data_IF_216507354138
#
_entry.id   IF_216507354138
#
_cell.length_a   1.000
_cell.length_b   1.000
_cell.length_c   1.000
_cell.angle_alpha   90.00
_cell.angle_beta   90.00
_cell.angle_gamma   90.00
#
_symmetry.space_group_name_H-M   'P 1'
#
loop_
_entity.id
_entity.type
_entity.pdbx_description
1 polymer ?
#
# COMPACT_ATOMS: atom_id res chain seq x y z
N UNK A 1 18.19 -56.97 -18.64
CA UNK A 1 19.13 -55.42 -19.21
C UNK A 1 17.87 -54.23 -18.48
N UNK A 2 18.33 -54.13 -17.75
CA UNK A 2 18.12 -52.81 -16.75
C UNK A 2 17.55 -51.73 -17.66
N UNK A 3 15.79 -51.93 -16.89
CA UNK A 3 15.07 -50.66 -18.19
C UNK A 3 15.31 -48.88 -16.63
N UNK A 4 15.93 -48.17 -17.22
CA UNK A 4 16.46 -47.22 -16.40
C UNK A 4 15.07 -45.91 -16.61
N UNK A 5 14.62 -45.82 -15.24
CA UNK A 5 13.45 -44.65 -15.00
C UNK A 5 14.38 -43.25 -15.08
N UNK A 6 14.21 -42.47 -15.64
CA UNK A 6 14.36 -41.46 -15.76
C UNK A 6 13.57 -40.37 -15.03
N UNK A 7 13.09 -40.10 -13.87
CA UNK A 7 12.24 -39.38 -13.20
C UNK A 7 12.11 -37.54 -13.63
N UNK A 8 11.02 -37.34 -14.23
CA UNK A 8 10.74 -36.18 -14.86
C UNK A 8 10.61 -35.01 -13.49
N UNK A 9 11.46 -34.33 -13.11
CA UNK A 9 11.59 -33.13 -12.29
C UNK A 9 10.63 -32.18 -13.21
N UNK A 10 9.58 -32.25 -13.22
CA UNK A 10 8.70 -30.67 -12.88
C UNK A 10 9.34 -29.83 -12.05
N UNK A 11 10.04 -29.35 -12.28
CA UNK A 11 10.41 -27.86 -11.36
C UNK A 11 9.23 -26.92 -11.74
N UNK A 12 8.45 -26.74 -11.08
CA UNK A 12 7.42 -25.63 -11.30
C UNK A 12 7.88 -24.20 -10.94
N UNK A 13 8.30 -23.61 -12.28
CA UNK A 13 8.41 -22.36 -11.72
C UNK A 13 7.40 -21.67 -11.38
N UNK A 14 7.11 -21.66 -9.91
CA UNK A 14 6.02 -20.59 -9.30
C UNK A 14 6.35 -19.30 -9.93
N UNK A 15 6.17 -18.74 -11.00
CA UNK A 15 6.02 -17.33 -11.25
C UNK A 15 5.45 -16.67 -10.52
N UNK A 16 5.99 -16.12 -9.30
CA UNK A 16 6.44 -14.87 -8.64
C UNK A 16 5.56 -13.91 -9.10
N UNK A 17 4.21 -13.67 -9.49
CA UNK A 17 3.77 -12.27 -10.12
C UNK A 17 4.00 -11.26 -9.49
N UNK A 18 5.19 -11.04 -9.75
CA UNK A 18 5.19 -8.84 -9.65
C UNK A 18 4.04 -8.39 -9.74
N UNK A 19 3.01 -8.16 -8.40
CA UNK A 19 2.27 -7.26 -8.05
C UNK A 19 2.87 -6.00 -7.76
N UNK A 20 2.73 -5.38 -9.16
CA UNK A 20 3.35 -4.57 -9.26
C UNK A 20 1.81 -3.32 -8.48
N UNK A 21 2.00 -3.17 -6.99
CA UNK A 21 1.52 -2.62 -6.51
C UNK A 21 1.59 -1.24 -7.62
N UNK A 22 0.33 -0.48 -8.25
CA UNK A 22 0.09 0.53 -8.62
C UNK A 22 0.30 1.90 -7.64
N UNK A 23 1.51 2.41 -7.97
CA UNK A 23 1.68 3.76 -7.73
C UNK A 23 1.60 4.62 -8.24
N UNK A 24 0.94 5.92 -7.10
CA UNK A 24 0.38 7.07 -8.26
C UNK A 24 1.00 8.44 -7.47
N UNK A 25 1.19 8.79 -8.11
CA UNK A 25 1.80 10.35 -7.31
C UNK A 25 0.53 11.38 -6.41
N UNK A 26 0.72 11.88 -5.17
CA UNK A 26 -0.59 12.28 -4.67
C UNK A 26 -1.56 13.59 -5.21
N UNK A 27 -0.64 14.53 -6.34
CA UNK A 27 -0.89 15.59 -7.16
C UNK A 27 -1.11 15.08 -8.36
N UNK A 28 -1.44 13.73 -8.86
CA UNK A 28 -2.28 13.25 -9.58
C UNK A 28 -3.76 12.41 -9.45
N UNK A 29 -4.02 12.29 -8.13
CA UNK A 29 -5.10 12.38 -7.64
C UNK A 29 -6.48 13.17 -7.78
N UNK A 30 -7.22 12.97 -9.02
CA UNK A 30 -7.98 13.67 -9.43
C UNK A 30 -9.68 12.57 -8.99
N UNK A 31 -10.79 13.50 -9.27
CA UNK A 31 -12.37 13.09 -8.53
C UNK A 31 -12.37 11.86 -8.88
N UNK A 32 -11.92 10.98 -10.01
CA UNK A 32 -12.28 9.35 -10.28
C UNK A 32 -11.28 8.87 -9.72
N UNK A 33 -10.10 9.17 -9.13
CA UNK A 33 -9.47 8.64 -8.38
C UNK A 33 -9.95 8.52 -6.82
N UNK A 34 -10.19 9.85 -6.16
CA UNK A 34 -11.06 10.36 -5.08
C UNK A 34 -12.33 9.09 -4.78
N UNK A 35 -13.21 9.16 -6.24
CA UNK A 35 -14.45 8.35 -6.12
C UNK A 35 -13.89 7.30 -5.81
N UNK A 36 -12.93 6.00 -6.22
CA UNK A 36 -12.81 5.11 -6.45
C UNK A 36 -11.74 4.48 -4.93
N UNK A 37 -11.24 5.22 -4.12
CA UNK A 37 -10.56 5.31 -3.07
C UNK A 37 -11.87 5.40 -2.21
N UNK A 38 -13.04 6.16 -2.34
CA UNK A 38 -14.03 6.15 -1.05
C UNK A 38 -14.90 4.86 -1.38
N UNK A 39 -14.44 4.15 -2.46
CA UNK A 39 -15.37 3.17 -2.49
C UNK A 39 -14.74 1.60 -2.38
N UNK A 40 -13.56 1.80 -1.93
CA UNK A 40 -12.70 0.64 -1.60
C UNK A 40 -12.19 0.57 0.02
N UNK A 41 -12.11 2.48 0.26
CA UNK A 41 -11.93 2.28 2.07
C UNK A 41 -13.40 2.62 2.33
N UNK A 42 -13.59 1.81 3.70
CA UNK A 42 -14.64 1.94 4.32
C UNK A 42 -14.43 2.60 5.73
N UNK A 43 -15.90 3.16 6.27
CA UNK A 43 -15.65 3.81 7.83
C UNK A 43 -14.61 4.36 7.98
N UNK A 44 -13.25 3.83 9.08
CA UNK A 44 -12.36 4.34 10.13
C UNK A 44 -11.43 4.42 8.99
N UNK A 45 -10.69 3.21 8.07
CA UNK A 45 -9.82 3.36 7.44
C UNK A 45 -9.90 4.78 6.16
N UNK A 46 -11.21 5.36 5.65
CA UNK A 46 -11.54 6.21 5.03
C UNK A 46 -11.46 7.62 5.78
N UNK A 47 -11.77 7.59 6.98
CA UNK A 47 -11.08 8.71 7.65
C UNK A 47 -10.07 8.81 8.20
N UNK A 48 -9.36 7.95 8.28
CA UNK A 48 -7.93 7.90 8.62
C UNK A 48 -6.92 7.97 7.39
N UNK A 49 -7.50 7.67 6.29
CA UNK A 49 -6.80 8.14 4.45
C UNK A 49 -6.86 10.03 4.73
N UNK A 50 -8.16 10.27 4.89
CA UNK A 50 -8.62 11.93 4.59
C UNK A 50 -7.61 12.50 5.43
N UNK A 51 -7.48 11.91 6.74
CA UNK A 51 -6.29 12.56 7.57
C UNK A 51 -4.89 12.49 7.11
N UNK A 52 -4.31 11.62 6.88
CA UNK A 52 -3.54 11.63 6.23
C UNK A 52 -3.11 12.84 4.84
N UNK A 53 -3.69 12.94 3.72
CA UNK A 53 -4.26 13.94 2.50
C UNK A 53 -3.85 14.84 3.32
N UNK A 54 -4.97 15.50 4.25
CA UNK A 54 -5.13 16.89 4.82
C UNK A 54 -4.30 17.03 5.85
N UNK A 55 -3.32 16.45 6.52
CA UNK A 55 -2.67 16.93 7.72
C UNK A 55 -1.41 16.74 7.69
N UNK A 56 -0.96 15.23 7.07
CA UNK A 56 0.43 14.80 6.72
C UNK A 56 0.98 15.12 5.60
N UNK A 57 0.27 15.78 4.47
CA UNK A 57 0.37 15.97 2.97
C UNK A 57 0.50 17.14 2.77
N UNK A 58 1.63 18.24 3.20
CA UNK A 58 1.31 19.73 2.84
C UNK A 58 0.93 19.91 1.18
N UNK A 59 -0.29 20.79 1.01
CA UNK A 59 -0.57 20.85 0.24
C UNK A 59 0.38 21.31 -1.06
N UNK A 60 1.31 22.21 -0.60
CA UNK A 60 2.49 22.25 -1.69
C UNK A 60 3.25 21.46 -1.83
N UNK A 61 3.27 20.00 -1.41
CA UNK A 61 4.38 19.22 -1.74
C UNK A 61 4.16 17.76 -2.00
N UNK A 62 2.92 18.03 -2.50
CA UNK A 62 1.49 16.97 -3.12
C UNK A 62 2.27 15.74 -4.05
N UNK A 63 3.41 16.53 -5.32
CA UNK A 63 4.24 15.81 -6.04
C UNK A 63 5.24 14.82 -5.27
N UNK A 64 5.74 15.26 -4.25
CA UNK A 64 6.58 15.05 -3.90
C UNK A 64 6.06 13.67 -2.56
N UNK A 65 4.80 12.96 -3.04
CA UNK A 65 4.17 12.08 -2.10
C UNK A 65 3.74 11.16 -3.43
N UNK A 66 3.70 9.84 -2.92
CA UNK A 66 2.76 8.55 -3.70
C UNK A 66 1.74 8.09 -2.64
N UNK A 67 0.67 7.24 -3.20
CA UNK A 67 -0.32 6.41 -2.67
C UNK A 67 0.68 5.03 -3.15
N UNK A 68 0.19 4.12 -2.87
CA UNK A 68 0.84 2.88 -3.34
C UNK A 68 -0.54 2.13 -2.12
N UNK A 69 -0.83 0.88 -3.47
CA UNK A 69 -2.14 -0.22 -2.77
C UNK A 69 -0.97 -1.43 -2.53
N UNK A 70 -1.33 -1.48 -1.22
CA UNK A 70 -0.39 -2.64 -1.15
C UNK A 70 -1.65 -4.00 -0.44
N UNK A 71 -2.17 -5.29 -1.39
CA UNK A 71 -2.71 -6.30 -0.70
C UNK A 71 -1.75 -7.10 -0.39
N UNK A 72 -2.27 -6.51 1.55
CA UNK A 72 -1.78 -7.44 2.15
C UNK A 72 -2.27 -8.67 2.51
N UNK A 73 -2.00 -10.08 2.63
CA UNK A 73 -2.66 -10.61 2.98
C UNK A 73 -4.02 -10.95 4.09
N UNK A 74 -4.03 -9.77 4.63
CA UNK A 74 -4.89 -9.51 5.53
C UNK A 74 -6.23 -8.48 5.12
N UNK A 75 -5.60 -7.02 5.07
CA UNK A 75 -6.41 -6.24 4.16
C UNK A 75 -5.68 -5.19 2.93
N UNK A 76 -6.56 -4.70 2.17
CA UNK A 76 -6.24 -3.72 1.71
C UNK A 76 -5.40 -2.51 2.18
N UNK A 77 -4.60 -2.62 2.56
CA UNK A 77 -3.68 -0.99 3.05
C UNK A 77 -2.97 -0.06 1.94
N UNK A 78 -4.17 0.86 2.05
CA UNK A 78 -2.99 1.90 1.66
C UNK A 78 -2.19 2.73 2.43
N UNK A 79 -0.76 3.21 1.40
CA UNK A 79 0.00 3.36 2.07
C UNK A 79 0.72 5.03 1.39
N UNK A 80 1.54 6.11 1.69
CA UNK A 80 1.36 7.18 1.90
C UNK A 80 2.80 7.44 1.72
N UNK A 81 3.71 7.63 0.86
CA UNK A 81 5.18 7.75 1.31
C UNK A 81 6.02 8.87 0.45
N UNK A 82 6.36 9.44 0.91
CA UNK A 82 7.36 10.50 0.27
C UNK A 82 8.57 9.89 -0.38
N UNK A 83 8.71 10.82 -2.07
CA UNK A 83 9.92 9.89 -2.35
C UNK A 83 11.33 10.31 -1.94
N UNK A 84 11.35 11.12 -1.45
CA UNK A 84 12.79 12.12 -0.91
C UNK A 84 13.31 11.52 0.48
N UNK A 85 12.02 11.44 1.47
CA UNK A 85 12.45 10.75 2.39
C UNK A 85 11.54 9.01 3.05
N UNK A 86 12.27 8.60 4.28
CA UNK A 86 11.72 7.46 4.94
C UNK A 86 10.74 7.10 5.42
N UNK A 87 9.67 8.37 5.19
CA UNK A 87 8.20 8.83 6.08
C UNK A 87 7.25 7.76 4.91
N UNK A 88 6.62 6.78 5.59
CA UNK A 88 5.48 5.88 4.95
C UNK A 88 4.44 5.90 6.34
N UNK A 89 3.37 6.39 5.77
CA UNK A 89 2.26 6.16 6.40
C UNK A 89 1.21 4.73 5.86
N UNK A 90 0.52 4.52 6.96
CA UNK A 90 0.14 3.62 6.24
C UNK A 90 -1.96 3.36 7.42
N UNK A 91 -2.89 3.67 6.62
CA UNK A 91 -4.04 2.95 7.57
C UNK A 91 -4.16 1.57 7.62
N UNK A 92 -4.36 1.09 8.56
CA UNK A 92 -4.54 -0.59 8.75
C UNK A 92 -5.80 -0.52 9.97
N UNK A 93 -7.18 -1.24 9.64
CA UNK A 93 -8.38 -1.11 10.12
C UNK A 93 -8.59 -0.16 11.53
N UNK A 94 -8.50 1.18 11.00
CA UNK A 94 -8.85 2.43 11.40
C UNK A 94 -7.43 3.36 12.47
N UNK A 95 -6.52 2.36 12.59
CA UNK A 95 -5.21 2.84 12.90
C UNK A 95 -4.02 3.78 11.55
N UNK A 96 -3.67 4.90 12.13
CA UNK A 96 -3.22 5.68 11.49
C UNK A 96 -1.37 5.00 11.68
N UNK A 97 -0.43 4.42 12.07
CA UNK A 97 0.59 4.09 11.29
C UNK A 97 1.42 4.74 10.55
N UNK A 98 2.98 5.33 11.60
CA UNK A 98 4.12 5.63 10.32
C UNK A 98 5.16 4.68 10.84
N UNK A 99 5.80 4.14 9.77
CA UNK A 99 6.96 3.63 9.43
C UNK A 99 8.38 4.25 9.48
N UNK A 100 9.53 3.79 10.48
CA UNK A 100 10.58 4.09 10.60
C UNK A 100 11.53 3.05 10.82
N UNK A 101 12.47 2.44 9.65
CA UNK A 101 13.44 1.43 9.78
C UNK A 101 12.78 -0.32 10.10
N UNK A 102 11.46 -0.10 9.60
CA UNK A 102 10.62 -1.49 9.52
C UNK A 102 10.53 -1.48 10.81
N UNK A 103 9.83 -0.45 11.97
CA UNK A 103 9.14 -0.80 13.00
C UNK A 103 8.14 0.45 12.72
N UNK A 104 6.59 0.16 13.19
CA UNK A 104 5.85 0.95 13.06
C UNK A 104 5.66 1.48 14.36
N UNK A 105 4.86 2.56 14.20
CA UNK A 105 3.98 3.77 15.56
C UNK A 105 2.59 3.75 15.30
N UNK A 106 1.86 3.77 16.03
CA UNK A 106 0.91 4.07 15.86
C UNK A 106 0.51 5.59 16.61
N UNK A 107 0.26 6.76 15.54
CA UNK A 107 0.13 8.09 15.93
C UNK A 107 -1.32 8.53 16.15
N UNK A 108 -2.11 8.11 15.67
CA UNK A 108 -3.24 8.03 16.04
C UNK A 108 -4.57 6.55 15.59
N UNK A 109 -5.78 6.88 16.55
CA UNK A 109 -6.68 5.40 16.38
C UNK A 109 -7.68 6.42 16.07
N UNK A 110 -9.06 5.91 14.87
CA UNK A 110 -10.25 6.52 14.42
C UNK A 110 -11.53 5.61 14.75
N UNK A 111 -11.30 4.70 15.24
CA UNK A 111 -12.07 3.37 16.00
C UNK A 111 -12.99 4.24 17.15
#
# INVERSE_FOLDING_TARGET
>A
MKRLLIALACLAAIGVSNASADTLAVDKIDLDIESYLQRILSGEDAACYEHIVSALVPKSERSEYYLRFEDTNQETAIEVGSYDSSYLYTCIGGRLLSWDTGESTVLKDFN
#
